data_IF_686409280715
#
_entry.id   IF_686409280715
#
_cell.length_a   1.000
_cell.length_b   1.000
_cell.length_c   1.000
_cell.angle_alpha   90.00
_cell.angle_beta   90.00
_cell.angle_gamma   90.00
#
_symmetry.space_group_name_H-M   'P 1'
#
loop_
_entity.id
_entity.type
_entity.pdbx_description
1 polymer ?
#
# COMPACT_ATOMS: atom_id res chain seq x y z
N UNK A 1 -8.36 -24.29 -2.67
CA UNK A 1 -8.94 -23.86 -1.28
C UNK A 1 -7.61 -23.01 -0.64
N UNK A 2 -7.05 -22.22 -0.91
CA UNK A 2 -5.71 -21.22 -0.24
C UNK A 2 -6.47 -19.90 0.56
N UNK A 3 -7.68 -19.40 0.36
CA UNK A 3 -8.64 -18.35 0.98
C UNK A 3 -8.99 -18.54 2.20
N UNK A 4 -9.69 -19.84 2.26
CA UNK A 4 -11.02 -20.27 3.55
C UNK A 4 -9.74 -20.37 4.67
N UNK A 5 -8.51 -20.87 4.72
CA UNK A 5 -8.05 -21.56 6.04
C UNK A 5 -7.53 -19.63 6.68
N UNK A 6 -7.41 -18.67 6.20
CA UNK A 6 -7.45 -17.53 6.07
C UNK A 6 -8.76 -17.18 7.27
N UNK A 7 -10.00 -17.38 7.35
CA UNK A 7 -11.11 -16.94 8.00
C UNK A 7 -10.86 -17.95 9.25
N UNK A 8 -10.61 -19.19 9.03
CA UNK A 8 -10.33 -20.35 10.14
C UNK A 8 -9.53 -19.72 11.06
N UNK A 9 -8.27 -19.64 10.48
CA UNK A 9 -6.96 -18.98 11.16
C UNK A 9 -7.24 -17.58 12.17
N UNK A 10 -8.17 -16.72 11.11
CA UNK A 10 -8.59 -15.06 11.36
C UNK A 10 -9.47 -15.36 13.01
N UNK A 11 -10.21 -16.50 12.92
CA UNK A 11 -11.41 -16.75 13.71
C UNK A 11 -10.70 -17.04 15.22
N UNK A 12 -9.91 -18.38 14.98
CA UNK A 12 -8.76 -19.03 16.05
C UNK A 12 -8.40 -17.70 17.04
N UNK A 13 -7.74 -17.19 16.09
CA UNK A 13 -6.64 -15.74 16.69
C UNK A 13 -8.20 -14.54 17.23
N UNK A 14 -8.79 -14.04 16.93
CA UNK A 14 -9.85 -13.56 17.39
C UNK A 14 -10.55 -14.39 19.01
N UNK A 15 -10.56 -15.20 18.83
CA UNK A 15 -11.02 -16.42 20.03
C UNK A 15 -10.03 -16.32 20.98
N UNK A 16 -9.05 -16.53 20.62
CA UNK A 16 -7.77 -16.67 21.35
C UNK A 16 -7.84 -14.93 22.46
N UNK A 17 -8.02 -13.75 21.41
CA UNK A 17 -7.95 -12.43 21.60
C UNK A 17 -8.42 -12.23 22.33
N UNK A 18 -10.04 -12.84 22.29
CA UNK A 18 -11.40 -12.53 23.61
C UNK A 18 -11.02 -12.98 24.57
N UNK A 19 -10.37 -14.09 24.43
CA UNK A 19 -10.70 -15.13 26.10
C UNK A 19 -9.28 -14.02 26.89
N UNK A 20 -8.13 -13.77 26.17
CA UNK A 20 -7.30 -12.63 26.70
C UNK A 20 -8.17 -11.68 27.26
N UNK A 21 -8.72 -10.58 26.79
CA UNK A 21 -9.50 -9.71 26.99
C UNK A 21 -10.61 -9.83 28.01
N UNK A 22 -11.17 -11.28 28.37
CA UNK A 22 -12.06 -11.09 29.18
C UNK A 22 -11.44 -11.76 30.40
N UNK A 23 -10.24 -12.72 30.71
CA UNK A 23 -9.38 -12.75 31.70
C UNK A 23 -8.32 -11.34 32.45
N UNK A 24 -8.02 -10.42 31.59
CA UNK A 24 -7.59 -9.41 31.61
C UNK A 24 -8.32 -8.25 31.66
N UNK A 25 -9.38 -8.73 32.00
CA UNK A 25 -10.49 -7.06 32.50
C UNK A 25 -10.44 -6.22 33.41
N UNK A 26 -8.72 -6.40 33.97
CA UNK A 26 -8.52 -5.43 35.39
C UNK A 26 -8.51 -4.24 35.09
N UNK A 27 -8.90 -3.32 35.69
CA UNK A 27 -9.58 -1.88 35.84
C UNK A 27 -7.63 -1.27 36.32
N UNK A 28 -7.31 -0.84 35.12
CA UNK A 28 -6.12 0.14 35.40
C UNK A 28 -5.99 1.42 35.61
N UNK A 29 -5.27 2.18 36.66
CA UNK A 29 -5.42 3.55 36.19
C UNK A 29 -4.67 4.27 35.35
N UNK A 30 -5.21 5.27 34.47
CA UNK A 30 -4.91 5.51 33.24
C UNK A 30 -4.39 7.16 33.90
N UNK A 31 -3.12 7.78 34.08
CA UNK A 31 -3.04 9.17 33.82
C UNK A 31 -2.73 9.93 32.27
N UNK A 32 -4.04 10.54 32.29
CA UNK A 32 -4.01 11.05 30.85
C UNK A 32 -3.41 12.82 31.27
N UNK A 33 -3.71 13.95 30.26
CA UNK A 33 -3.15 14.56 30.34
C UNK A 33 -3.74 15.93 31.45
N UNK A 34 -5.02 15.57 31.27
CA UNK A 34 -6.12 16.53 32.10
C UNK A 34 -7.00 15.70 32.73
N UNK A 35 -6.24 14.56 33.33
CA UNK A 35 -7.31 13.70 34.14
C UNK A 35 -7.06 12.56 34.51
N UNK A 36 -7.45 11.32 35.56
CA UNK A 36 -7.06 10.02 35.44
C UNK A 36 -8.55 8.99 35.41
N UNK A 37 -8.43 7.87 34.89
CA UNK A 37 -9.89 7.37 34.37
C UNK A 37 -9.32 5.85 34.59
N UNK A 38 -10.24 4.93 35.26
CA UNK A 38 -9.84 2.99 35.07
C UNK A 38 -10.29 2.55 33.96
N UNK A 39 -9.72 2.16 33.06
CA UNK A 39 -10.11 1.22 31.81
C UNK A 39 -9.22 0.25 31.78
N UNK A 40 -9.68 -0.72 31.33
CA UNK A 40 -9.36 -2.43 31.39
C UNK A 40 -7.84 -1.83 30.03
N UNK A 41 -6.98 -2.91 30.90
CA UNK A 41 -5.17 -2.22 29.83
C UNK A 41 -5.81 -2.37 28.33
N UNK A 42 -5.69 -3.90 28.30
CA UNK A 42 -6.20 -4.26 26.93
C UNK A 42 -7.21 -3.37 26.21
N UNK A 43 -8.53 -2.91 26.30
CA UNK A 43 -8.81 -1.71 25.54
C UNK A 43 -7.95 -0.60 24.90
N UNK A 44 -6.88 -0.22 25.85
CA UNK A 44 -6.10 0.92 25.77
C UNK A 44 -4.79 0.34 24.57
N UNK A 45 -4.26 -0.70 24.73
CA UNK A 45 -3.66 -1.58 23.77
C UNK A 45 -3.89 -1.87 22.33
N UNK A 46 -5.03 -2.24 22.38
CA UNK A 46 -5.84 -2.44 21.66
C UNK A 46 -6.27 -1.61 20.51
N UNK A 47 -6.49 -0.32 21.36
CA UNK A 47 -6.38 1.17 20.70
C UNK A 47 -5.50 1.62 20.46
N UNK A 48 -4.52 1.27 21.24
CA UNK A 48 -2.81 2.06 21.00
C UNK A 48 -2.34 1.47 19.35
N UNK A 49 -2.70 0.07 19.41
CA UNK A 49 -2.51 -0.93 18.27
C UNK A 49 -2.85 -0.77 17.13
N UNK A 50 -4.29 -0.08 17.42
CA UNK A 50 -4.84 0.29 15.90
C UNK A 50 -4.31 1.87 15.44
N UNK A 51 -4.78 2.51 16.56
CA UNK A 51 -3.78 3.81 15.83
C UNK A 51 -2.73 4.34 15.40
N UNK A 52 -1.36 2.75 15.70
CA UNK A 52 -0.57 2.62 14.84
C UNK A 52 -0.73 2.25 13.49
N UNK A 53 -1.64 1.20 13.43
CA UNK A 53 -2.06 0.25 12.69
C UNK A 53 -2.52 1.82 11.05
N UNK A 54 -3.62 2.00 11.64
CA UNK A 54 -4.18 3.84 11.25
C UNK A 54 -3.24 4.03 10.58
N UNK A 55 -1.79 4.67 11.23
CA UNK A 55 -0.69 5.36 10.78
C UNK A 55 0.03 5.25 9.56
N UNK A 56 0.65 3.64 10.23
CA UNK A 56 1.38 3.16 9.37
C UNK A 56 0.62 2.96 7.92
N UNK A 57 -0.26 2.35 7.89
CA UNK A 57 -1.73 2.50 6.39
C UNK A 57 -1.67 3.73 5.77
N UNK A 58 -1.92 4.45 6.46
CA UNK A 58 -1.85 6.16 5.61
C UNK A 58 -0.98 6.67 5.02
N UNK A 59 0.31 6.54 5.87
CA UNK A 59 1.73 6.63 5.30
C UNK A 59 2.15 5.53 3.96
N UNK A 60 1.73 4.47 4.63
CA UNK A 60 1.65 3.22 3.25
C UNK A 60 0.89 3.42 1.63
N UNK A 61 -0.26 3.97 2.15
CA UNK A 61 -1.07 4.11 1.05
C UNK A 61 -0.50 6.04 0.33
N UNK A 62 -0.01 6.53 1.18
CA UNK A 62 0.32 7.61 0.45
C UNK A 62 1.67 7.13 -0.39
N UNK A 63 2.55 6.63 0.11
CA UNK A 63 4.20 5.85 -0.37
C UNK A 63 3.52 5.27 -1.69
N UNK A 64 2.24 4.11 -2.05
CA UNK A 64 1.94 3.36 -3.20
C UNK A 64 1.05 4.30 -3.81
N UNK A 65 0.61 5.79 -3.97
CA UNK A 65 0.03 6.65 -4.48
C UNK A 65 1.29 7.15 -5.21
N UNK A 66 1.95 7.41 -4.47
CA UNK A 66 3.53 8.13 -5.30
C UNK A 66 4.14 7.29 -6.33
N UNK A 67 3.93 6.11 -5.79
CA UNK A 67 4.35 4.76 -7.01
C UNK A 67 3.71 4.35 -7.95
N UNK A 68 2.48 4.59 -7.91
CA UNK A 68 1.27 4.70 -9.01
C UNK A 68 1.55 5.81 -9.78
N UNK A 69 1.86 7.02 -9.50
CA UNK A 69 1.84 8.02 -10.42
C UNK A 69 3.41 8.14 -10.95
N UNK A 70 4.50 7.64 -10.10
CA UNK A 70 5.76 7.69 -10.87
C UNK A 70 5.68 6.17 -11.99
N UNK A 71 5.58 4.69 -11.64
CA UNK A 71 4.97 4.05 -12.76
C UNK A 71 4.13 4.93 -13.89
N UNK A 72 3.27 5.60 -13.74
CA UNK A 72 2.15 6.09 -14.68
C UNK A 72 3.37 7.02 -15.74
N UNK A 73 4.18 7.82 -14.81
CA UNK A 73 4.97 8.69 -16.13
C UNK A 73 6.29 7.66 -16.60
N UNK A 74 7.02 7.00 -16.19
CA UNK A 74 7.85 6.30 -16.90
C UNK A 74 7.20 5.36 -18.00
N UNK A 75 5.84 4.57 -17.98
CA UNK A 75 5.11 4.32 -19.02
C UNK A 75 5.40 5.13 -20.06
N UNK A 76 4.64 6.39 -19.73
CA UNK A 76 4.60 7.25 -20.85
C UNK A 76 5.71 7.71 -21.39
N UNK A 77 6.67 7.82 -20.59
CA UNK A 77 8.08 8.32 -21.25
C UNK A 77 8.39 7.33 -22.31
N UNK A 78 8.26 6.14 -21.14
CA UNK A 78 8.75 4.78 -22.57
C UNK A 78 7.86 4.65 -24.09
N UNK A 79 6.76 4.71 -23.87
CA UNK A 79 6.00 4.86 -24.87
C UNK A 79 6.77 6.24 -25.85
N UNK A 80 6.50 7.35 -25.54
CA UNK A 80 7.03 8.18 -26.14
C UNK A 80 8.19 8.10 -27.41
N UNK A 81 9.64 7.53 -26.07
CA UNK A 81 10.83 7.19 -26.60
C UNK A 81 10.52 5.96 -27.79
N UNK A 82 9.92 5.01 -28.04
CA UNK A 82 9.14 4.10 -29.13
C UNK A 82 9.21 4.37 -29.58
N UNK A 83 8.27 6.05 -29.49
CA UNK A 83 7.59 6.17 -31.04
C UNK A 83 8.26 7.08 -31.89
N UNK A 84 8.83 7.66 -30.94
CA UNK A 84 10.00 8.76 -31.88
C UNK A 84 11.32 7.73 -32.31
N UNK A 85 11.69 6.32 -31.25
CA UNK A 85 12.32 6.45 -32.65
C UNK A 85 12.46 4.74 -33.84
N UNK A 86 10.62 5.01 -34.22
CA UNK A 86 9.95 4.37 -34.77
C UNK A 86 10.04 5.32 -35.86
N UNK A 87 9.81 6.58 -35.68
CA UNK A 87 9.66 7.47 -36.73
C UNK A 87 10.87 7.94 -37.18
N UNK A 88 11.94 7.85 -36.45
CA UNK A 88 13.33 8.41 -36.89
C UNK A 88 13.80 7.53 -37.66
N UNK A 89 13.93 6.29 -37.17
CA UNK A 89 13.91 5.05 -38.48
C UNK A 89 13.20 4.76 -39.80
N UNK A 90 12.11 5.32 -39.66
CA UNK A 90 10.74 5.43 -41.03
C UNK A 90 11.35 6.31 -41.98
N UNK A 91 11.94 7.37 -41.24
CA UNK A 91 12.06 8.74 -41.95
C UNK A 91 13.43 8.60 -42.40
N UNK A 92 13.98 7.80 -41.97
CA UNK A 92 15.55 7.24 -42.60
C UNK A 92 15.86 6.11 -43.49
N UNK A 93 14.78 5.51 -44.06
CA UNK A 93 14.26 4.89 -44.73
C UNK A 93 13.87 5.13 -46.06
N UNK A 94 12.84 6.27 -45.53
CA UNK A 94 11.95 6.96 -46.94
C UNK A 94 13.29 7.68 -47.39
N UNK A 95 14.23 8.33 -46.37
CA UNK A 95 15.17 8.84 -47.48
C UNK A 95 16.20 8.30 -48.11
N UNK A 96 16.32 7.22 -48.00
CA UNK A 96 17.36 5.84 -48.73
C UNK A 96 16.92 5.31 -49.73
N UNK A 97 15.50 5.24 -50.18
CA UNK A 97 14.91 4.93 -50.60
C UNK A 97 14.65 5.63 -52.05
N UNK A 98 14.35 7.34 -51.46
CA UNK A 98 13.91 8.48 -52.44
C UNK A 98 15.48 8.41 -52.95
N UNK A 99 16.70 8.25 -52.74
CA UNK A 99 17.80 8.82 -53.51
C UNK A 99 17.88 7.71 -54.10
N UNK A 100 17.85 6.39 -54.05
CA UNK A 100 18.06 5.17 -55.32
C UNK A 100 17.32 5.38 -56.50
N UNK A 101 16.24 5.88 -56.04
CA UNK A 101 14.92 6.00 -57.56
C UNK A 101 15.40 7.04 -58.47
N UNK A 102 15.68 8.35 -58.36
CA UNK A 102 16.20 9.39 -58.51
C UNK A 102 17.62 9.61 -59.62
N UNK A 103 18.60 8.47 -59.60
CA UNK A 103 19.12 8.20 -60.81
C UNK A 103 18.93 7.33 -61.76
#
# INVERSE_FOLDING_TARGET
MKGQWGIIVGLVVALIISIFAVINVEAVRVNYLFGEAYWPLVLIILGSVLMGAVIVGALGMVKIYRLQAEIKRLKQQNLTNKTEETKTSDSQIKRESGSIEGK
#
